data_IF_253049233848
#
_entry.id   IF_253049233848
#
_cell.length_a   1.000
_cell.length_b   1.000
_cell.length_c   1.000
_cell.angle_alpha   90.00
_cell.angle_beta   90.00
_cell.angle_gamma   90.00
#
_symmetry.space_group_name_H-M   'P 1'
#
loop_
_entity.id
_entity.type
_entity.pdbx_description
1 polymer ?
#
# COMPACT_ATOMS: atom_id res chain seq x y z
N UNK A 1 -1.75 12.52 -19.05
CA UNK A 1 -1.49 11.11 -19.14
C UNK A 1 -2.15 10.64 -17.78
N UNK A 2 -2.27 10.88 -16.78
CA UNK A 2 -3.08 10.90 -15.58
C UNK A 2 -4.39 10.33 -16.15
N UNK A 3 -5.53 11.60 -16.71
CA UNK A 3 -6.84 11.22 -17.46
C UNK A 3 -6.80 10.09 -18.31
N UNK A 4 -5.96 9.34 -19.20
CA UNK A 4 -6.01 8.85 -19.66
C UNK A 4 -6.15 7.36 -19.08
N UNK A 5 -5.24 7.32 -18.20
CA UNK A 5 -5.27 6.08 -17.41
C UNK A 5 -6.30 5.61 -16.71
N UNK A 6 -7.51 6.99 -16.27
CA UNK A 6 -8.37 6.53 -15.55
C UNK A 6 -9.72 6.19 -16.24
N UNK A 7 -9.27 5.73 -17.83
CA UNK A 7 -10.30 5.23 -18.56
C UNK A 7 -10.17 3.63 -18.47
N UNK A 8 -8.61 3.27 -18.42
CA UNK A 8 -8.36 1.93 -18.13
C UNK A 8 -8.97 1.25 -17.17
N UNK A 9 -9.44 1.69 -15.51
CA UNK A 9 -9.83 1.31 -14.43
C UNK A 9 -11.26 0.83 -15.14
N UNK A 10 -11.59 -0.35 -14.97
CA UNK A 10 -12.97 -0.57 -15.18
C UNK A 10 -14.10 -0.53 -13.69
N UNK A 11 -15.05 0.12 -13.76
CA UNK A 11 -16.25 0.69 -13.14
C UNK A 11 -15.80 -0.60 -11.78
N UNK A 12 -15.85 -1.89 -12.02
CA UNK A 12 -16.88 -3.05 -11.56
C UNK A 12 -16.05 -3.87 -10.73
N UNK A 13 -14.55 -4.29 -11.44
CA UNK A 13 -13.69 -4.73 -10.65
C UNK A 13 -12.17 -4.52 -10.06
N UNK A 14 -12.11 -3.23 -10.16
CA UNK A 14 -10.84 -2.79 -10.07
C UNK A 14 -10.89 -1.10 -9.08
N UNK A 15 -10.62 -0.86 -8.12
CA UNK A 15 -10.52 0.22 -7.55
C UNK A 15 -8.88 0.72 -8.28
N UNK A 16 -8.32 2.29 -7.60
CA UNK A 16 -7.48 2.62 -7.23
C UNK A 16 -6.72 2.42 -6.27
N UNK A 17 -6.43 1.28 -5.87
CA UNK A 17 -5.16 1.21 -4.52
C UNK A 17 -4.07 1.97 -5.03
N UNK A 18 -4.12 2.43 -3.23
CA UNK A 18 -3.08 3.56 -2.68
C UNK A 18 -1.78 2.67 -2.50
N UNK A 19 -0.90 2.91 -3.12
CA UNK A 19 0.40 2.69 -2.13
C UNK A 19 0.54 3.19 -0.90
N UNK A 20 0.28 4.56 -0.55
CA UNK A 20 0.66 5.33 0.49
C UNK A 20 -1.00 5.88 0.52
N UNK A 21 -1.26 5.13 1.97
CA UNK A 21 -3.01 5.68 1.78
C UNK A 21 -3.42 6.91 2.21
N UNK A 22 -4.55 8.11 1.28
CA UNK A 22 -4.77 9.40 1.06
C UNK A 22 -5.08 9.78 2.96
N UNK A 23 -5.26 9.08 3.81
CA UNK A 23 -5.19 8.92 5.40
C UNK A 23 -3.87 9.21 6.09
N UNK A 24 -2.70 8.98 5.38
CA UNK A 24 -1.94 8.99 5.97
C UNK A 24 -1.20 10.66 5.90
N UNK A 25 -1.72 10.91 4.37
CA UNK A 25 -1.39 11.93 4.09
C UNK A 25 -2.41 13.94 4.62
N UNK A 26 -3.31 13.24 5.50
CA UNK A 26 -4.36 14.59 5.57
C UNK A 26 -4.00 15.66 6.09
N UNK A 27 -2.85 15.48 7.00
CA UNK A 27 -2.20 16.99 7.75
C UNK A 27 -1.41 17.66 6.42
N UNK A 28 -1.79 17.77 5.37
CA UNK A 28 -1.08 18.50 4.45
C UNK A 28 -1.84 18.08 3.11
N UNK A 29 -2.86 19.31 2.28
CA UNK A 29 -3.48 19.28 1.05
C UNK A 29 -2.84 19.02 0.22
N UNK A 30 -1.60 19.66 -0.10
CA UNK A 30 -0.45 19.33 -0.97
C UNK A 30 -0.12 17.66 -1.46
N UNK A 31 0.41 17.21 -0.02
CA UNK A 31 0.83 16.01 0.02
C UNK A 31 -0.47 14.85 -0.04
N UNK A 32 -1.09 15.36 0.07
CA UNK A 32 -3.02 14.20 0.39
C UNK A 32 -3.37 14.37 -1.01
N UNK A 33 -3.30 15.55 -1.90
CA UNK A 33 -3.18 15.37 -3.14
C UNK A 33 -2.30 14.45 -3.94
N UNK A 34 -1.16 14.65 -4.15
CA UNK A 34 -0.26 13.60 -4.29
C UNK A 34 -0.37 11.92 -3.99
N UNK A 35 -1.27 11.69 -3.38
CA UNK A 35 -1.56 10.53 -2.88
C UNK A 35 -2.74 10.14 -4.35
N UNK A 36 -2.95 11.25 -4.94
CA UNK A 36 -4.06 10.82 -6.04
C UNK A 36 -3.31 10.47 -7.35
N UNK A 37 -1.82 10.44 -7.87
CA UNK A 37 -1.14 10.35 -8.55
C UNK A 37 -1.40 9.11 -8.83
N UNK A 38 -1.32 8.49 -10.10
CA UNK A 38 -1.28 7.46 -10.68
C UNK A 38 -0.02 6.54 -10.27
N UNK A 39 1.19 7.36 -9.97
CA UNK A 39 2.16 7.00 -9.57
C UNK A 39 2.38 6.01 -8.41
N UNK A 40 1.12 6.81 -7.27
CA UNK A 40 0.61 6.02 -6.21
C UNK A 40 0.06 4.84 -6.35
N UNK A 41 -0.62 4.80 -7.54
CA UNK A 41 -2.22 4.11 -7.63
C UNK A 41 -1.74 2.60 -8.61
N UNK A 42 -2.36 1.50 -8.34
CA UNK A 42 -2.28 0.20 -9.26
C UNK A 42 -3.74 -0.48 -9.17
N UNK A 43 -4.05 -1.10 -9.89
CA UNK A 43 -5.51 -1.75 -10.27
C UNK A 43 -5.69 -2.85 -9.32
N UNK A 44 -5.90 -2.29 -8.23
CA UNK A 44 -6.41 -3.24 -7.15
C UNK A 44 -7.80 -3.87 -6.56
N UNK A 45 -8.09 -5.29 -6.67
CA UNK A 45 -9.92 -5.72 -6.50
C UNK A 45 -10.46 -4.81 -5.67
N UNK A 46 -11.49 -4.61 -6.00
CA UNK A 46 -12.61 -3.31 -4.94
C UNK A 46 -12.69 -4.29 -3.70
N UNK A 47 -12.83 -5.68 -3.46
CA UNK A 47 -13.50 -6.25 -2.53
C UNK A 47 -11.63 -6.69 -1.63
N UNK A 48 -10.34 -6.93 -2.06
CA UNK A 48 -9.37 -6.66 -0.89
C UNK A 48 -9.90 -5.11 -0.67
N UNK A 49 -8.96 -4.03 -1.89
CA UNK A 49 -8.71 -2.52 -1.45
C UNK A 49 -10.15 -1.93 -0.12
N UNK A 50 -11.52 -2.65 0.18
CA UNK A 50 -12.37 -1.67 0.50
C UNK A 50 -12.03 -2.95 2.17
N UNK A 51 -11.93 -4.13 2.06
CA UNK A 51 -12.49 -4.83 3.46
C UNK A 51 -10.53 -4.86 3.86
N UNK A 52 -9.72 -6.09 3.61
CA UNK A 52 -8.59 -6.07 4.34
C UNK A 52 -7.43 -5.23 3.89
N UNK A 53 -7.25 -4.54 2.58
CA UNK A 53 -6.29 -3.71 2.80
C UNK A 53 -6.76 -2.76 3.53
N UNK A 54 -7.93 -2.01 3.57
CA UNK A 54 -7.82 -0.79 4.62
C UNK A 54 -8.09 -1.18 5.66
N UNK A 55 -8.50 -2.35 6.42
CA UNK A 55 -8.44 -2.73 7.69
C UNK A 55 -7.01 -3.14 8.24
N UNK A 56 -5.71 -3.52 7.11
CA UNK A 56 -3.72 -3.27 6.89
C UNK A 56 -3.80 -1.42 7.60
N UNK A 57 -4.79 -0.93 6.72
CA UNK A 57 -4.27 0.64 6.46
C UNK A 57 -4.29 1.13 8.36
N UNK A 58 -5.61 0.82 8.51
CA UNK A 58 -6.18 1.54 10.09
C UNK A 58 -5.38 0.92 11.08
N UNK A 59 -5.14 -0.56 10.89
CA UNK A 59 -4.03 -1.28 11.74
C UNK A 59 -2.87 -0.39 12.01
N UNK A 60 -2.18 0.21 10.72
CA UNK A 60 -0.94 0.60 10.64
C UNK A 60 -1.53 1.88 11.82
N UNK A 61 -2.21 2.91 11.49
CA UNK A 61 -2.89 3.75 12.38
C UNK A 61 -3.24 3.81 13.62
N UNK A 62 -3.60 2.61 14.43
CA UNK A 62 -4.50 2.15 15.26
C UNK A 62 -3.30 1.19 16.47
N UNK A 63 -2.75 0.57 15.81
CA UNK A 63 -1.80 -0.43 16.43
C UNK A 63 -0.01 -0.32 16.43
N UNK A 64 0.02 0.29 15.25
CA UNK A 64 1.32 0.40 15.24
C UNK A 64 2.14 2.24 15.26
N UNK A 65 1.45 2.87 15.16
CA UNK A 65 1.89 4.37 15.80
C UNK A 65 2.36 4.47 17.14
N UNK A 66 3.50 5.20 16.82
CA UNK A 66 4.38 5.20 17.86
C UNK A 66 4.96 6.73 18.13
N UNK A 67 5.16 7.27 19.37
CA UNK A 67 5.66 8.27 19.37
C UNK A 67 7.37 8.83 19.09
N UNK A 68 8.12 7.31 17.96
CA UNK A 68 8.79 7.39 17.27
C UNK A 68 8.64 7.45 16.10
N UNK A 69 9.51 6.44 15.15
CA UNK A 69 8.72 6.64 13.57
C UNK A 69 8.53 5.22 13.20
N UNK A 70 7.13 4.80 12.54
CA UNK A 70 6.84 4.00 12.08
C UNK A 70 6.98 3.65 10.65
N UNK A 71 7.71 2.56 10.37
CA UNK A 71 8.41 2.48 8.77
C UNK A 71 7.39 1.53 8.42
N UNK A 72 6.80 1.99 6.97
CA UNK A 72 5.28 1.61 6.17
C UNK A 72 5.89 0.71 4.88
N UNK A 73 6.34 -0.15 4.71
CA UNK A 73 6.42 -0.39 3.42
C UNK A 73 5.58 -1.24 2.38
N UNK A 74 5.06 -0.57 1.61
CA UNK A 74 3.64 -1.36 0.16
C UNK A 74 4.21 -1.16 -0.91
N UNK A 75 3.96 -2.35 -1.25
CA UNK A 75 4.19 -2.95 -2.69
C UNK A 75 3.20 -3.80 -3.26
N UNK A 76 3.27 -3.67 -4.97
CA UNK A 76 2.75 -4.45 -5.38
C UNK A 76 3.56 -5.68 -6.02
N UNK A 77 3.02 -6.66 -6.57
CA UNK A 77 3.96 -7.42 -6.95
C UNK A 77 3.46 -8.68 -8.19
N UNK A 78 3.86 -8.94 -9.32
CA UNK A 78 3.29 -9.41 -10.69
C UNK A 78 4.42 -10.72 -10.55
N UNK A 79 3.72 -11.87 -10.93
CA UNK A 79 4.30 -13.00 -11.17
C UNK A 79 5.19 -12.81 -12.84
N UNK A 80 5.79 -13.75 -12.34
CA UNK A 80 7.06 -13.78 -13.86
C UNK A 80 5.56 -13.82 -15.55
N UNK A 81 5.62 -13.71 -16.19
CA UNK A 81 4.98 -13.49 -17.37
C UNK A 81 3.60 -13.62 -17.24
N UNK A 82 3.36 -12.57 -16.27
CA UNK A 82 1.57 -12.15 -15.73
C UNK A 82 1.75 -11.25 -17.23
N UNK A 83 0.30 -11.42 -18.53
CA UNK A 83 -0.16 -10.28 -18.90
C UNK A 83 -1.16 -10.06 -18.88
N UNK A 84 -1.92 -9.70 -17.73
CA UNK A 84 -3.26 -9.63 -16.59
C UNK A 84 -2.76 -8.07 -16.56
N UNK A 85 -3.55 -6.97 -17.35
CA UNK A 85 -3.67 -5.89 -17.64
C UNK A 85 -5.26 -5.19 -17.47
N UNK A 86 -5.51 -4.22 -16.94
CA UNK A 86 -7.15 -3.41 -17.25
C UNK A 86 -7.30 -3.36 -18.78
N UNK A 87 -8.18 -3.23 -19.49
CA UNK A 87 -8.78 -3.17 -20.76
C UNK A 87 -7.71 -1.82 -21.33
N UNK A 88 -7.69 -2.36 -22.75
CA UNK A 88 -6.86 -1.26 -23.27
C UNK A 88 -7.61 0.10 -23.96
N UNK A 89 -7.71 1.08 -23.25
CA UNK A 89 -8.01 2.34 -24.08
C UNK A 89 -7.82 3.54 -24.50
N UNK A 90 -7.50 3.64 -25.87
CA UNK A 90 -6.67 4.50 -26.32
C UNK A 90 -4.81 4.29 -26.38
N UNK A 91 -4.66 2.58 -26.72
CA UNK A 91 -3.11 2.31 -26.24
C UNK A 91 -3.41 2.49 -24.80
N UNK A 92 -3.49 2.20 -23.79
CA UNK A 92 -2.99 2.78 -22.06
C UNK A 92 -3.43 1.70 -21.66
N UNK A 93 -3.01 0.91 -20.97
CA UNK A 93 -3.38 -0.64 -19.89
C UNK A 93 -2.56 -0.39 -18.83
N UNK A 94 -3.25 -0.82 -17.38
CA UNK A 94 -2.51 -1.03 -16.59
C UNK A 94 -2.26 -2.12 -16.03
N UNK A 95 -1.09 -2.95 -15.98
CA UNK A 95 -0.65 -4.37 -16.14
C UNK A 95 -1.38 -4.41 -14.20
N UNK A 96 -2.32 -5.40 -13.83
CA UNK A 96 -2.83 -5.64 -12.58
C UNK A 96 -1.84 -6.81 -11.90
N UNK A 97 -1.52 -5.64 -10.85
CA UNK A 97 -0.72 -6.96 -9.76
C UNK A 97 -1.17 -8.11 -9.50
N UNK A 98 -0.82 -9.40 -9.00
CA UNK A 98 -1.30 -10.80 -8.50
C UNK A 98 -1.08 -10.30 -7.16
N UNK A 99 -0.39 -9.81 -6.42
CA UNK A 99 -0.55 -9.91 -5.58
C UNK A 99 0.08 -8.35 -4.41
N UNK A 100 -0.46 -8.32 -3.36
CA UNK A 100 0.12 -7.22 -2.74
C UNK A 100 0.78 -7.14 -1.38
N UNK A 101 1.82 -6.54 -0.98
CA UNK A 101 2.72 -6.57 0.92
C UNK A 101 2.62 -5.10 1.34
N UNK A 102 2.55 -5.92 2.50
CA UNK A 102 3.05 -4.19 3.60
C UNK A 102 3.64 -4.94 4.52
N UNK A 103 4.52 -3.91 5.14
CA UNK A 103 5.18 -4.73 6.04
C UNK A 103 5.71 -2.96 6.91
N UNK A 104 5.18 -3.19 8.39
CA UNK A 104 5.55 -2.69 9.62
C UNK A 104 6.92 -2.92 10.39
N UNK A 105 7.30 -1.65 10.59
CA UNK A 105 8.66 -1.99 11.14
C UNK A 105 8.70 -0.89 12.20
N UNK A 106 9.17 -1.02 13.56
CA UNK A 106 9.33 0.35 14.16
C UNK A 106 10.37 -0.23 15.50
N UNK A 107 10.98 0.71 16.81
CA UNK A 107 11.75 -0.13 17.51
C UNK A 107 10.36 -0.72 18.84
N UNK A 108 10.57 -1.48 19.44
CA UNK A 108 9.84 -2.24 20.44
C UNK A 108 9.37 -1.00 21.37
N UNK A 109 10.50 -0.26 21.47
CA UNK A 109 10.16 0.93 22.93
C UNK A 109 8.88 1.86 22.39
N UNK A 110 9.03 2.52 20.69
CA UNK A 110 8.55 3.09 20.38
C UNK A 110 8.75 4.69 20.81
N UNK A 111 10.20 5.00 21.18
CA UNK A 111 10.14 6.06 21.91
C UNK A 111 11.06 7.15 20.76
N UNK A 112 11.07 8.27 20.90
CA UNK A 112 11.38 9.33 19.85
C UNK A 112 12.50 8.69 19.88
N UNK A 113 12.67 8.88 18.62
CA UNK A 113 14.43 8.59 17.68
C UNK A 113 15.10 10.09 18.02
N UNK A 114 16.89 9.74 17.88
CA UNK A 114 17.56 11.34 17.84
C UNK A 114 17.41 11.60 16.34
N UNK A 115 17.52 12.85 15.75
CA UNK A 115 18.07 13.06 14.67
C UNK A 115 19.18 12.17 13.98
N UNK A 116 19.12 11.71 12.76
CA UNK A 116 19.75 10.94 11.71
C UNK A 116 20.05 9.23 12.34
N UNK A 117 19.63 8.72 13.51
CA UNK A 117 18.93 7.18 13.57
C UNK A 117 18.76 6.92 12.55
N UNK A 118 18.94 5.82 11.88
CA UNK A 118 18.51 4.30 11.31
C UNK A 118 18.45 3.48 12.02
N UNK A 119 17.02 2.92 11.15
CA UNK A 119 16.39 1.69 11.68
C UNK A 119 17.70 0.58 11.66
N UNK A 120 18.21 0.91 10.56
CA UNK A 120 19.63 -0.43 10.38
C UNK A 120 20.61 -0.20 11.96
N UNK A 121 20.68 0.93 12.81
CA UNK A 121 21.26 1.00 13.91
C UNK A 121 21.32 0.24 14.83
N UNK A 122 19.97 0.46 14.88
CA UNK A 122 19.09 -0.72 16.26
C UNK A 122 19.38 -2.31 16.21
N UNK A 123 20.07 -2.84 17.22
CA UNK A 123 19.73 -4.10 17.59
C UNK A 123 18.56 -5.10 17.08
N UNK A 124 18.56 -6.18 16.57
CA UNK A 124 17.58 -6.81 15.88
C UNK A 124 16.38 -6.87 17.47
N UNK A 125 16.15 -7.46 18.54
CA UNK A 125 16.07 -7.42 19.57
C UNK A 125 15.43 -5.94 19.79
N UNK A 126 15.44 -4.81 19.45
CA UNK A 126 15.12 -3.43 19.51
C UNK A 126 14.11 -3.30 18.82
N UNK A 127 13.69 -3.91 17.76
CA UNK A 127 12.76 -4.21 16.61
C UNK A 127 11.72 -5.33 16.74
N UNK A 128 11.12 -4.68 16.56
CA UNK A 128 9.71 -5.50 16.08
C UNK A 128 9.05 -4.68 14.49
N UNK A 129 8.71 -6.51 13.57
CA UNK A 129 8.01 -6.29 12.60
C UNK A 129 6.87 -6.80 12.36
N UNK A 130 5.91 -6.76 11.15
CA UNK A 130 5.25 -7.89 10.47
C UNK A 130 4.90 -7.14 9.39
N UNK A 131 4.68 -8.65 8.40
CA UNK A 131 4.32 -8.38 6.88
C UNK A 131 3.00 -9.34 6.97
N UNK A 132 2.83 -8.95 5.81
CA UNK A 132 1.40 -9.14 5.01
C UNK A 132 1.41 -9.46 3.44
N UNK A 133 1.02 -10.75 3.05
CA UNK A 133 1.05 -11.11 1.80
C UNK A 133 0.03 -11.11 1.34
N UNK A 134 -0.91 -10.42 0.45
CA UNK A 134 -2.10 -10.91 -0.17
C UNK A 134 -2.45 -10.59 -1.88
N UNK A 135 -2.95 -11.59 -1.89
CA UNK A 135 -3.66 -11.90 -3.20
C UNK A 135 -4.08 -10.61 -4.02
N UNK A 136 -4.55 -10.23 -4.70
CA UNK A 136 -5.46 -9.35 -5.81
C UNK A 136 -6.24 -9.78 -6.25
N UNK A 137 -7.22 -10.79 -5.35
CA UNK A 137 -8.73 -11.68 -6.10
C UNK A 137 -9.69 -11.13 -5.00
N UNK A 138 -10.86 -11.54 -6.28
CA UNK A 138 -12.45 -11.01 -5.39
C UNK A 138 -12.47 -12.23 -4.48
N UNK A 139 -13.26 -11.47 -3.63
CA UNK A 139 -13.60 -12.18 -2.46
C UNK A 139 -13.03 -13.36 -1.64
N UNK A 140 -11.63 -13.31 -1.07
CA UNK A 140 -11.31 -13.98 -0.65
C UNK A 140 -9.65 -13.65 0.21
N UNK A 141 -10.68 -12.25 0.92
CA UNK A 141 -9.37 -11.81 1.58
C UNK A 141 -8.80 -12.20 3.15
N UNK A 142 -8.12 -13.18 3.71
CA UNK A 142 -7.45 -13.09 4.65
C UNK A 142 -6.08 -12.65 4.58
N UNK A 143 -5.33 -11.74 4.82
CA UNK A 143 -3.82 -11.73 4.87
C UNK A 143 -3.73 -12.32 5.36
N UNK A 144 -2.33 -13.35 4.85
CA UNK A 144 -1.64 -13.75 5.40
C UNK A 144 -0.45 -12.96 6.26
N UNK A 145 -0.09 -13.39 7.52
CA UNK A 145 0.98 -12.88 8.02
C UNK A 145 2.32 -13.39 7.82
#
# INVERSE_FOLDING_TARGET
YQANLTKSYPARNFDRGHQIPNADRSGNATMQAQTFYFSNMTPQNYSLNQNPWAALEKMARDNWMCSDTLYVVTGAYWNPGSTFATPDIDGKQCPVPNYYFKVFVRTVKGNVRQAGDRLGDYPADQLKSIGFWVENAGGQGTARS
#
